data_IF_748637180313
#
_entry.id   IF_748637180313
#
_cell.length_a   1.000
_cell.length_b   1.000
_cell.length_c   1.000
_cell.angle_alpha   90.00
_cell.angle_beta   90.00
_cell.angle_gamma   90.00
#
_symmetry.space_group_name_H-M   'P 1'
#
loop_
_entity.id
_entity.type
_entity.pdbx_description
1 polymer ?
#
# COMPACT_ATOMS: atom_id res chain seq x y z
N UNK A 1 -21.90 13.42 -3.89
CA UNK A 1 -22.90 12.05 -3.20
C UNK A 1 -21.84 11.05 -3.63
N UNK A 2 -21.45 11.03 -2.21
CA UNK A 2 -20.75 10.21 -1.58
C UNK A 2 -20.77 8.85 -1.72
N UNK A 3 -20.12 7.91 -2.12
CA UNK A 3 -20.52 6.33 -2.43
C UNK A 3 -19.43 6.15 -1.58
N UNK A 4 -20.02 5.62 -0.38
CA UNK A 4 -19.05 4.86 0.63
C UNK A 4 -18.44 3.51 -0.20
N UNK A 5 -17.79 3.39 -0.12
CA UNK A 5 -16.80 1.69 -1.01
C UNK A 5 -17.47 0.90 -0.21
N UNK A 6 -17.54 -0.15 -1.46
CA UNK A 6 -18.29 -1.38 -1.06
C UNK A 6 -18.04 -1.85 0.15
N UNK A 7 -19.16 -2.64 0.88
CA UNK A 7 -18.63 -3.09 2.02
C UNK A 7 -18.56 -4.72 1.34
N UNK A 8 -17.16 -5.19 2.01
CA UNK A 8 -16.73 -6.55 1.15
C UNK A 8 -17.32 -7.45 2.32
N UNK A 9 -18.22 -8.39 1.78
CA UNK A 9 -18.21 -9.83 2.77
C UNK A 9 -16.82 -10.27 3.32
N UNK A 10 -17.06 -10.68 5.10
CA UNK A 10 -15.77 -10.52 5.72
C UNK A 10 -15.59 -11.91 5.29
N UNK A 11 -15.61 -12.69 4.19
CA UNK A 11 -15.32 -14.28 4.23
C UNK A 11 -14.70 -13.76 2.37
N UNK A 12 -14.77 -13.23 1.76
CA UNK A 12 -14.45 -12.68 0.42
C UNK A 12 -12.84 -13.20 0.44
N UNK A 13 -12.66 -13.31 -0.71
CA UNK A 13 -11.22 -13.54 -1.06
C UNK A 13 -10.77 -12.84 -2.03
N UNK A 14 -9.86 -12.19 -2.07
CA UNK A 14 -9.12 -10.95 -3.41
C UNK A 14 -7.94 -11.37 -3.90
N UNK A 15 -7.78 -11.36 -4.81
CA UNK A 15 -6.37 -11.15 -5.65
C UNK A 15 -5.99 -9.76 -5.32
N UNK A 16 -4.72 -9.40 -5.22
CA UNK A 16 -4.06 -8.16 -5.12
C UNK A 16 -3.03 -7.88 -6.09
N UNK A 17 -2.92 -7.70 -7.52
CA UNK A 17 -1.99 -8.00 -8.03
C UNK A 17 -1.25 -6.70 -8.55
N UNK A 18 0.37 -6.91 -8.30
CA UNK A 18 1.21 -5.89 -8.15
C UNK A 18 2.58 -6.06 -9.57
N UNK A 19 1.71 -6.55 -10.81
CA UNK A 19 2.28 -6.72 -11.95
C UNK A 19 2.90 -5.08 -12.27
N UNK A 20 1.98 -4.40 -12.40
CA UNK A 20 1.89 -3.04 -12.78
C UNK A 20 2.97 -1.78 -11.94
N UNK A 21 3.30 -2.33 -10.59
CA UNK A 21 4.20 -1.17 -9.19
C UNK A 21 5.37 -2.38 -9.38
N UNK A 22 5.63 -3.63 -8.67
CA UNK A 22 6.16 -4.22 -8.03
C UNK A 22 7.18 -4.72 -9.20
N UNK A 23 6.08 -5.75 -9.87
CA UNK A 23 6.73 -6.48 -11.18
C UNK A 23 7.52 -5.29 -12.30
N UNK A 24 7.16 -4.31 -12.36
CA UNK A 24 7.83 -3.59 -13.32
C UNK A 24 9.21 -2.87 -12.85
N UNK A 25 9.33 -3.30 -11.72
CA UNK A 25 10.81 -2.73 -11.13
C UNK A 25 12.14 -4.45 -11.71
N UNK A 26 11.38 -5.16 -12.14
CA UNK A 26 11.72 -6.60 -11.80
C UNK A 26 13.21 -5.60 -13.88
N UNK A 27 14.29 -6.39 -13.59
CA UNK A 27 15.44 -5.92 -15.00
C UNK A 27 15.13 -6.69 -15.94
N UNK A 28 14.91 -5.86 -16.79
CA UNK A 28 14.68 -5.78 -18.62
C UNK A 28 12.80 -5.68 -18.77
N UNK A 29 12.10 -4.65 -17.47
CA UNK A 29 10.63 -4.68 -18.05
C UNK A 29 10.62 -3.27 -17.88
N UNK A 30 10.15 -3.06 -18.70
CA UNK A 30 9.98 -1.81 -18.93
C UNK A 30 8.28 -1.27 -20.01
N UNK A 31 7.14 -0.71 -18.92
CA UNK A 31 6.51 -0.41 -19.31
C UNK A 31 5.86 0.74 -20.00
N UNK A 32 5.62 1.09 -20.81
CA UNK A 32 5.33 2.65 -21.29
C UNK A 32 3.42 2.92 -20.54
N UNK A 33 3.14 4.31 -20.18
CA UNK A 33 1.89 4.43 -19.82
C UNK A 33 0.96 3.38 -20.48
N UNK A 34 0.96 3.13 -21.88
CA UNK A 34 -0.17 2.79 -22.37
C UNK A 34 -0.11 1.17 -22.49
N UNK A 35 1.06 0.70 -22.48
CA UNK A 35 0.87 -0.97 -21.89
C UNK A 35 0.43 -1.06 -20.06
N UNK A 36 0.75 -0.03 -19.23
CA UNK A 36 0.54 -0.23 -18.01
C UNK A 36 -1.29 0.16 -18.18
N UNK A 37 -2.09 0.85 -19.02
CA UNK A 37 -3.36 0.83 -19.46
C UNK A 37 -4.23 -0.44 -19.85
N UNK A 38 -3.56 -1.13 -21.07
CA UNK A 38 -3.82 -2.40 -21.60
C UNK A 38 -3.63 -3.46 -20.60
N UNK A 39 -2.39 -3.74 -19.75
CA UNK A 39 -2.50 -4.72 -18.89
C UNK A 39 -3.36 -4.28 -17.76
N UNK A 40 -3.80 -3.37 -17.29
CA UNK A 40 -4.81 -3.20 -16.27
C UNK A 40 -6.10 -3.56 -16.68
N UNK A 41 -6.83 -3.36 -17.94
CA UNK A 41 -7.84 -4.00 -18.52
C UNK A 41 -8.01 -5.48 -18.79
N UNK A 42 -6.96 -6.16 -18.50
CA UNK A 42 -6.44 -7.17 -18.86
C UNK A 42 -6.68 -7.97 -17.31
N UNK A 43 -5.99 -7.27 -16.55
CA UNK A 43 -5.98 -8.27 -15.34
C UNK A 43 -7.34 -7.72 -14.90
N UNK A 44 -8.28 -6.85 -14.78
CA UNK A 44 -9.85 -6.38 -14.49
C UNK A 44 -10.79 -7.68 -15.46
N UNK A 45 -10.31 -7.70 -16.68
CA UNK A 45 -11.24 -8.91 -17.60
C UNK A 45 -10.42 -10.28 -16.84
N UNK A 46 -9.40 -10.32 -16.10
CA UNK A 46 -9.34 -11.29 -15.72
C UNK A 46 -10.04 -11.67 -14.24
N UNK A 47 -10.85 -10.38 -13.78
CA UNK A 47 -11.16 -10.93 -12.31
C UNK A 47 -10.58 -10.37 -11.00
N UNK A 48 -9.55 -9.48 -10.97
CA UNK A 48 -8.41 -9.47 -9.99
C UNK A 48 -9.40 -8.35 -9.14
N UNK A 49 -9.30 -8.31 -8.26
CA UNK A 49 -9.74 -7.16 -7.11
C UNK A 49 -9.29 -5.94 -7.23
N UNK A 50 -7.72 -6.27 -6.69
CA UNK A 50 -6.99 -5.30 -6.71
C UNK A 50 -5.96 -4.77 -7.81
N UNK A 51 -5.35 -3.79 -8.51
CA UNK A 51 -4.89 -3.48 -9.27
C UNK A 51 -3.83 -2.42 -8.70
N UNK A 52 -2.14 -2.60 -8.33
CA UNK A 52 -1.25 -1.45 -8.06
C UNK A 52 -0.56 -1.09 -9.14
N UNK A 53 -0.97 -0.15 -9.30
CA UNK A 53 -0.92 1.12 -10.86
C UNK A 53 0.46 1.20 -10.66
N UNK A 54 1.12 1.96 -9.70
CA UNK A 54 2.32 2.58 -9.36
C UNK A 54 2.60 3.47 -7.93
N UNK A 55 3.43 3.93 -8.40
CA UNK A 55 4.02 4.76 -7.05
C UNK A 55 4.03 6.44 -7.37
N UNK A 56 2.81 6.68 -7.61
CA UNK A 56 2.15 8.39 -8.11
C UNK A 56 3.65 9.06 -6.74
N UNK A 57 3.99 10.33 -7.38
CA UNK A 57 4.80 11.59 -6.92
C UNK A 57 6.00 10.65 -6.76
N UNK A 58 6.73 9.23 -7.02
CA UNK A 58 8.21 8.63 -6.76
C UNK A 58 8.25 8.31 -8.37
N UNK A 59 7.49 8.24 -9.29
CA UNK A 59 7.62 7.72 -10.69
C UNK A 59 7.37 8.91 -11.55
N UNK A 60 7.89 9.64 -12.18
CA UNK A 60 6.98 10.40 -12.98
C UNK A 60 5.99 9.60 -14.39
N UNK A 61 5.77 8.78 -14.75
CA UNK A 61 5.51 7.91 -15.60
C UNK A 61 4.45 7.47 -14.70
N UNK A 62 4.50 6.94 -13.00
CA UNK A 62 3.29 6.73 -12.95
C UNK A 62 2.53 7.69 -12.50
N UNK A 63 3.22 8.49 -12.02
CA UNK A 63 2.13 9.84 -12.16
C UNK A 63 0.95 9.78 -12.91
N UNK A 64 1.70 10.10 -14.53
CA UNK A 64 0.97 10.19 -16.17
C UNK A 64 0.18 8.63 -15.87
N UNK A 65 0.49 7.86 -15.91
CA UNK A 65 -0.45 6.17 -15.57
C UNK A 65 -1.95 7.00 -14.62
N UNK A 66 -1.99 7.37 -13.68
CA UNK A 66 -2.86 7.54 -12.83
C UNK A 66 -3.77 9.16 -13.41
N UNK A 67 -2.88 10.31 -14.22
CA UNK A 67 -3.09 10.70 -14.70
C UNK A 67 -4.29 10.39 -16.03
N UNK A 68 -3.70 9.57 -16.75
CA UNK A 68 -4.64 9.14 -17.82
C UNK A 68 -5.63 7.98 -17.24
N UNK A 69 -5.09 7.06 -16.40
CA UNK A 69 -6.83 6.15 -15.75
C UNK A 69 -7.71 6.85 -15.30
N UNK A 70 -7.77 8.45 -15.33
CA UNK A 70 -8.90 8.42 -14.84
C UNK A 70 -10.25 8.96 -15.96
N UNK A 71 -10.00 8.88 -16.96
CA UNK A 71 -10.63 9.36 -18.54
C UNK A 71 -10.80 8.20 -18.99
N UNK A 72 -9.30 6.76 -19.09
CA UNK A 72 -9.28 5.86 -20.12
C UNK A 72 -9.59 4.77 -19.36
N UNK A 73 -9.49 4.51 -18.22
CA UNK A 73 -9.46 3.11 -17.60
C UNK A 73 -11.04 3.10 -17.03
N UNK A 74 -11.63 2.12 -17.33
CA UNK A 74 -12.46 1.55 -16.81
C UNK A 74 -13.02 0.31 -16.76
N UNK A 75 -12.50 0.21 -14.82
CA UNK A 75 -12.58 -1.40 -14.65
C UNK A 75 -13.71 -1.72 -13.73
N UNK A 76 -13.91 -2.76 -13.95
CA UNK A 76 -15.77 -3.74 -13.63
C UNK A 76 -15.91 -4.46 -12.54
N UNK A 77 -14.40 -5.26 -12.37
CA UNK A 77 -14.36 -6.35 -11.26
C UNK A 77 -13.12 -5.23 -10.10
N UNK A 78 -11.88 -4.91 -10.39
CA UNK A 78 -11.01 -4.32 -10.13
C UNK A 78 -11.10 -2.79 -9.67
N UNK A 79 -10.24 -2.75 -8.29
CA UNK A 79 -10.53 -1.09 -7.63
C UNK A 79 -8.70 -0.97 -8.21
N UNK A 80 -8.31 0.40 -8.41
CA UNK A 80 -7.03 0.55 -8.93
C UNK A 80 -6.49 1.41 -7.83
N UNK A 81 -5.05 0.56 -7.29
CA UNK A 81 -4.83 1.12 -6.54
C UNK A 81 -2.87 2.08 -6.49
N UNK A 82 -3.21 3.58 -5.53
CA UNK A 82 -1.62 3.81 -5.48
C UNK A 82 -1.27 3.47 -4.10
N UNK A 83 0.46 3.15 -4.70
CA UNK A 83 1.57 2.83 -3.56
C UNK A 83 2.10 4.06 -3.68
N UNK A 84 2.41 4.06 -2.11
CA UNK A 84 3.47 5.10 -1.69
C UNK A 84 3.80 5.16 -0.14
N UNK A 85 4.85 5.89 0.23
CA UNK A 85 4.75 5.76 1.96
C UNK A 85 4.52 6.44 2.36
N UNK A 86 4.38 6.22 4.01
CA UNK A 86 4.01 7.00 5.10
C UNK A 86 4.61 8.58 4.89
N UNK A 87 4.10 9.82 5.60
CA UNK A 87 4.96 10.70 5.82
C UNK A 87 6.14 10.71 5.96
N UNK A 88 7.00 11.96 5.94
CA UNK A 88 8.25 11.91 6.49
C UNK A 88 8.25 12.24 7.67
N UNK A 89 9.26 11.78 8.72
CA UNK A 89 9.76 12.21 9.58
C UNK A 89 9.85 12.84 10.05
N UNK A 90 8.89 13.89 11.22
CA UNK A 90 9.06 15.55 11.57
C UNK A 90 8.13 16.47 10.34
N UNK A 91 7.48 15.74 9.48
CA UNK A 91 6.67 16.58 8.80
C UNK A 91 5.55 16.28 9.03
N UNK A 92 4.73 17.41 8.82
CA UNK A 92 2.97 17.69 8.67
C UNK A 92 2.32 16.31 7.84
N UNK A 93 1.75 15.77 7.79
CA UNK A 93 0.84 14.72 6.66
C UNK A 93 0.30 15.63 5.45
N UNK A 94 -0.27 16.79 5.70
CA UNK A 94 -0.87 18.01 4.67
C UNK A 94 -0.08 18.46 3.97
N UNK A 95 0.83 18.52 4.71
CA UNK A 95 2.82 19.29 4.08
C UNK A 95 3.66 18.43 2.74
N UNK A 96 3.34 17.00 3.32
CA UNK A 96 4.19 16.04 3.13
C UNK A 96 3.89 15.56 1.45
N UNK A 97 4.72 16.23 0.63
CA UNK A 97 4.42 15.76 -1.07
C UNK A 97 3.89 14.18 -1.53
N UNK A 98 4.83 13.33 -0.97
CA UNK A 98 4.25 12.36 -1.11
C UNK A 98 3.05 11.93 -0.98
N UNK A 99 2.38 12.14 0.23
CA UNK A 99 1.48 11.50 0.71
C UNK A 99 0.32 12.67 0.00
N UNK A 100 0.59 13.98 -1.00
CA UNK A 100 -0.41 14.37 -0.95
C UNK A 100 -0.70 14.38 -2.70
N UNK A 101 0.41 13.75 -3.67
CA UNK A 101 0.67 12.77 -4.72
C UNK A 101 -0.15 11.78 -4.62
N UNK A 102 -0.08 10.92 -3.46
CA UNK A 102 -1.74 10.05 -3.51
C UNK A 102 -2.79 10.23 -3.24
N UNK A 103 -3.34 11.33 -2.79
CA UNK A 103 -4.16 11.67 -3.51
C UNK A 103 -4.57 12.32 -4.43
N UNK A 104 -3.60 13.03 -4.64
CA UNK A 104 -3.81 13.90 -6.76
C UNK A 104 -4.08 12.38 -7.44
N UNK A 105 -3.84 11.12 -7.26
CA UNK A 105 -3.77 10.13 -8.12
C UNK A 105 -5.15 9.76 -8.14
N UNK A 106 -6.21 9.96 -7.64
CA UNK A 106 -7.60 9.69 -6.97
C UNK A 106 -7.65 8.38 -7.53
N UNK A 107 -6.96 7.65 -6.98
CA UNK A 107 -6.97 6.20 -7.26
C UNK A 107 -7.86 5.51 -5.51
N UNK A 108 -9.31 5.25 -5.79
CA UNK A 108 -9.98 4.82 -4.91
C UNK A 108 -9.22 4.03 -3.11
N UNK A 109 -8.16 3.49 -3.58
CA UNK A 109 -7.61 2.46 -2.63
C UNK A 109 -5.68 3.01 -2.62
N UNK A 110 -5.62 3.37 -1.55
CA UNK A 110 -3.87 3.31 -1.91
C UNK A 110 -3.27 2.29 -0.45
N UNK A 111 -2.33 1.51 -0.67
CA UNK A 111 -1.48 1.02 -0.24
C UNK A 111 0.09 1.92 0.43
N UNK A 112 0.12 2.05 1.79
CA UNK A 112 0.83 2.75 2.63
C UNK A 112 2.45 1.75 2.67
N UNK A 113 3.71 1.40 2.35
CA UNK A 113 4.58 0.75 2.51
C UNK A 113 5.12 1.22 4.35
N UNK A 114 5.02 0.31 5.21
CA UNK A 114 5.47 0.77 6.69
C UNK A 114 6.68 -0.07 6.88
N UNK A 115 7.29 0.44 7.67
CA UNK A 115 8.74 -0.35 8.12
C UNK A 115 8.13 -1.47 9.75
N UNK A 116 8.15 -2.30 9.60
CA UNK A 116 7.38 -3.15 10.77
C UNK A 116 8.59 -3.91 11.51
N UNK A 117 9.99 -4.12 10.86
CA UNK A 117 10.81 -4.27 11.90
C UNK A 117 11.44 -3.07 12.29
N UNK A 118 11.92 -3.30 13.93
CA UNK A 118 12.77 -2.26 14.54
C UNK A 118 14.42 -1.53 13.58
N UNK A 119 14.85 -2.37 13.10
CA UNK A 119 16.07 -2.21 13.25
C UNK A 119 16.03 -1.37 11.68
N UNK A 120 15.21 -1.82 10.78
CA UNK A 120 15.01 -1.12 9.78
C UNK A 120 14.40 0.28 9.86
N UNK A 121 13.50 0.37 10.68
CA UNK A 121 13.02 2.30 11.43
C UNK A 121 14.54 2.67 12.02
N UNK A 122 15.10 2.44 12.40
CA UNK A 122 16.20 2.78 13.04
C UNK A 122 17.00 3.30 11.78
N UNK A 123 17.40 2.10 11.08
CA UNK A 123 18.77 2.55 9.88
C UNK A 123 18.29 3.18 9.14
N UNK A 124 17.26 2.65 8.16
CA UNK A 124 16.61 2.52 6.87
C UNK A 124 16.20 4.65 6.95
N UNK A 125 14.95 4.72 8.05
CA UNK A 125 14.01 5.68 8.34
C UNK A 125 14.66 6.75 9.47
N UNK A 126 16.08 6.19 9.70
CA UNK A 126 16.38 6.61 10.76
C UNK A 126 15.82 7.22 11.83
N UNK A 127 14.62 7.21 12.27
CA UNK A 127 13.88 7.86 13.46
C UNK A 127 13.45 7.20 14.41
N UNK A 128 12.46 7.55 15.78
CA UNK A 128 11.85 6.42 16.77
C UNK A 128 11.01 5.98 16.38
N UNK A 129 10.72 4.66 17.37
CA UNK A 129 9.57 3.62 16.85
C UNK A 129 8.25 3.98 16.91
N UNK A 130 8.54 5.32 17.95
CA UNK A 130 7.47 6.25 18.33
C UNK A 130 7.09 7.17 17.25
N UNK A 131 7.61 7.90 16.55
CA UNK A 131 7.78 8.94 15.44
C UNK A 131 6.92 7.59 14.01
N UNK A 132 7.85 6.41 14.27
CA UNK A 132 7.31 5.66 12.86
C UNK A 132 5.56 5.16 13.19
N UNK A 133 5.95 4.88 14.23
CA UNK A 133 3.93 4.50 14.52
C UNK A 133 2.93 6.05 13.86
N UNK A 134 3.63 6.88 15.02
CA UNK A 134 2.96 8.15 14.55
C UNK A 134 2.93 8.47 13.01
N UNK A 135 3.65 8.25 12.04
CA UNK A 135 3.88 8.53 10.85
C UNK A 135 2.86 7.57 9.28
N UNK A 136 2.71 6.23 10.27
CA UNK A 136 1.88 5.32 10.21
C UNK A 136 0.20 5.92 10.72
N UNK A 137 -0.11 6.09 11.73
CA UNK A 137 -1.22 6.73 11.90
C UNK A 137 -1.76 7.73 11.21
N UNK A 138 -0.81 8.93 11.48
CA UNK A 138 -1.48 10.01 10.79
C UNK A 138 -1.68 9.84 9.37
N UNK A 139 -0.77 9.06 8.49
CA UNK A 139 -0.86 9.10 7.06
C UNK A 139 -2.23 8.35 6.37
N UNK A 140 -2.50 7.63 7.86
CA UNK A 140 -3.50 6.71 7.42
C UNK A 140 -4.58 7.21 7.70
N UNK A 141 -5.09 8.21 8.67
CA UNK A 141 -6.22 8.97 9.27
C UNK A 141 -6.39 9.89 8.66
N UNK A 142 -5.12 10.59 7.52
CA UNK A 142 -5.47 11.80 6.82
C UNK A 142 -6.01 11.10 5.57
N UNK A 143 -5.27 9.71 4.99
CA UNK A 143 -6.12 9.52 3.89
C UNK A 143 -7.80 8.80 3.60
N UNK A 144 -8.07 8.07 4.65
CA UNK A 144 -8.99 7.91 5.23
C UNK A 144 -10.29 9.06 5.49
N UNK A 145 -9.58 10.32 6.09
CA UNK A 145 -10.72 11.20 5.77
C UNK A 145 -10.98 12.04 5.05
N UNK A 146 -9.85 11.95 3.76
CA UNK A 146 -9.85 12.42 2.08
C UNK A 146 -10.67 11.45 1.33
N UNK A 147 -11.39 9.99 2.46
CA UNK A 147 -12.23 8.99 1.41
C UNK A 147 -11.62 8.31 0.66
N UNK A 148 -10.62 8.04 1.02
CA UNK A 148 -9.48 6.75 0.48
C UNK A 148 -9.57 5.83 1.54
N UNK A 149 -9.65 4.20 1.40
CA UNK A 149 -9.65 3.16 0.91
C UNK A 149 -7.89 2.75 1.23
N UNK A 150 -7.30 2.72 3.04
CA UNK A 150 -6.14 2.22 2.97
C UNK A 150 -5.68 1.03 3.51
N UNK A 151 -4.60 0.69 3.04
CA UNK A 151 -4.24 -0.78 3.14
C UNK A 151 -2.79 -0.20 3.42
N UNK A 152 -2.20 -1.06 4.75
CA UNK A 152 -0.99 -0.78 5.39
C UNK A 152 -0.33 -2.07 5.04
N UNK A 153 0.80 -2.00 3.89
CA UNK A 153 1.86 -2.74 3.82
C UNK A 153 3.09 -2.68 5.02
N UNK A 154 2.89 -3.99 5.81
CA UNK A 154 3.72 -3.90 7.04
C UNK A 154 5.34 -4.85 6.57
N UNK A 155 6.17 -4.27 5.97
CA UNK A 155 7.24 -4.65 5.11
C UNK A 155 8.23 -5.26 6.48
N UNK A 156 8.87 -6.49 5.57
CA UNK A 156 9.82 -7.41 6.93
C UNK A 156 8.63 -7.67 7.82
N UNK A 157 7.36 -7.82 7.85
CA UNK A 157 6.73 -7.82 9.18
C UNK A 157 7.11 -9.39 9.58
N UNK A 158 7.49 -10.69 9.18
CA UNK A 158 7.69 -12.08 10.04
C UNK A 158 8.89 -11.56 10.52
N UNK A 159 10.04 -11.16 9.40
CA UNK A 159 11.31 -10.66 10.64
C UNK A 159 11.58 -10.17 11.25
N UNK A 160 10.59 -9.18 11.41
CA UNK A 160 10.41 -7.87 12.47
C UNK A 160 9.61 -8.64 13.98
N UNK A 161 8.25 -9.10 13.43
CA UNK A 161 7.81 -9.79 14.54
C UNK A 161 9.10 -11.07 14.95
N UNK A 162 9.61 -11.66 14.33
CA UNK A 162 11.14 -12.66 15.18
C UNK A 162 11.62 -12.08 16.06
N UNK A 163 11.91 -10.58 15.90
CA UNK A 163 12.80 -10.18 16.52
C UNK A 163 12.30 -9.09 17.43
N UNK A 164 10.99 -8.52 17.33
CA UNK A 164 10.35 -7.93 18.08
C UNK A 164 8.82 -8.06 18.07
N UNK A 165 8.15 -9.03 18.50
CA UNK A 165 6.58 -8.95 18.47
C UNK A 165 5.68 -8.04 18.66
N UNK A 166 6.11 -7.33 19.73
CA UNK A 166 5.10 -6.36 20.69
C UNK A 166 5.22 -5.17 19.43
N UNK A 167 6.29 -4.90 18.89
CA UNK A 167 6.40 -3.63 17.74
C UNK A 167 5.65 -3.98 16.68
N UNK A 168 5.60 -5.28 15.78
CA UNK A 168 4.79 -5.47 14.97
C UNK A 168 3.42 -5.54 15.02
N UNK A 169 2.72 -5.92 16.33
CA UNK A 169 1.79 -5.56 16.55
C UNK A 169 1.22 -4.41 16.98
N UNK A 170 1.77 -3.90 17.85
CA UNK A 170 1.76 -2.00 17.78
C UNK A 170 1.20 -1.15 16.19
N UNK A 171 2.32 -1.68 15.39
CA UNK A 171 1.99 -1.10 14.09
C UNK A 171 0.48 -1.40 13.60
N UNK A 172 0.22 -2.98 13.37
CA UNK A 172 -1.03 -3.05 12.86
C UNK A 172 -2.09 -2.55 13.75
N UNK A 173 -1.66 -2.56 15.07
CA UNK A 173 -2.73 -1.87 15.78
C UNK A 173 -2.86 -0.50 15.41
N UNK A 174 -2.08 0.45 15.39
CA UNK A 174 -2.03 1.81 15.10
C UNK A 174 -2.70 2.00 13.54
N UNK A 175 -2.39 1.49 12.55
CA UNK A 175 -3.03 1.35 11.61
C UNK A 175 -4.69 1.13 11.73
N UNK A 176 -4.90 0.02 12.20
CA UNK A 176 -6.03 -0.48 12.23
C UNK A 176 -6.94 0.77 13.04
N UNK A 177 -6.48 1.66 14.58
CA UNK A 177 -7.06 2.22 14.98
C UNK A 177 -7.00 3.85 13.68
N UNK A 178 -6.36 4.11 13.33
CA UNK A 178 -6.52 5.00 12.27
C UNK A 178 -7.37 4.81 10.95
N UNK A 179 -7.73 4.03 11.23
CA UNK A 179 -9.12 3.37 9.63
C UNK A 179 -8.24 2.64 8.53
N UNK A 180 -7.38 2.03 8.64
CA UNK A 180 -7.11 0.86 7.84
C UNK A 180 -7.68 -0.17 7.89
N UNK A 181 -8.18 -0.56 6.31
CA UNK A 181 -9.12 -1.54 5.89
C UNK A 181 -8.33 -3.01 6.38
N UNK A 182 -7.07 -2.77 5.44
CA UNK A 182 -6.42 -4.23 5.34
C UNK A 182 -4.46 -3.72 5.69
N UNK A 183 -4.17 -4.59 7.07
CA UNK A 183 -3.05 -4.99 6.90
C UNK A 183 -2.75 -6.25 6.84
N UNK A 184 -1.09 -5.84 5.91
CA UNK A 184 -0.37 -6.67 4.52
C UNK A 184 0.66 -6.73 5.44
N UNK A 185 0.84 -8.70 5.69
CA UNK A 185 2.00 -9.13 6.29
C UNK A 185 2.82 -9.31 5.25
N UNK A 186 4.12 -8.84 5.31
CA UNK A 186 5.19 -9.37 4.06
C UNK A 186 5.90 -10.12 4.39
N UNK A 187 6.44 -11.58 4.01
CA UNK A 187 7.35 -12.27 3.99
C UNK A 187 8.42 -11.33 2.72
N UNK A 188 9.10 -9.98 3.03
CA UNK A 188 10.27 -9.30 2.80
C UNK A 188 11.36 -9.73 1.71
N UNK A 189 11.98 -10.90 2.60
CA UNK A 189 12.88 -11.78 2.31
C UNK A 189 12.71 -13.22 1.72
N UNK A 190 11.64 -13.20 1.92
CA UNK A 190 10.69 -15.23 1.43
C UNK A 190 11.65 -15.92 1.86
N UNK A 191 12.11 -15.70 3.45
CA UNK A 191 13.20 -16.69 4.05
C UNK A 191 11.92 -17.77 4.76
N UNK A 192 10.37 -17.25 4.98
CA UNK A 192 9.53 -17.95 6.37
C UNK A 192 9.34 -19.32 5.47
N UNK A 193 8.89 -20.16 6.64
CA UNK A 193 8.70 -21.61 6.06
C UNK A 193 6.98 -21.28 6.40
N UNK A 194 6.43 -22.29 5.38
CA UNK A 194 4.83 -22.10 5.75
C UNK A 194 4.72 -22.26 7.45
N UNK A 195 4.96 -23.46 8.20
CA UNK A 195 4.56 -23.51 9.09
C UNK A 195 5.23 -22.47 10.20
N UNK A 196 6.13 -21.75 9.86
CA UNK A 196 6.50 -20.34 10.65
C UNK A 196 5.74 -19.18 10.43
N UNK A 197 5.20 -19.11 9.42
CA UNK A 197 3.66 -18.32 8.64
C UNK A 197 2.46 -18.90 9.71
N UNK A 198 2.18 -19.53 9.60
CA UNK A 198 1.24 -19.88 10.05
C UNK A 198 0.79 -20.00 11.49
N UNK A 199 2.44 -20.20 12.64
CA UNK A 199 2.86 -19.74 13.96
C UNK A 199 2.17 -18.36 14.01
N UNK A 200 3.09 -17.57 13.29
CA UNK A 200 3.01 -16.14 13.42
C UNK A 200 1.22 -15.65 13.46
N UNK A 201 0.56 -16.10 12.70
CA UNK A 201 -0.29 -15.29 12.00
C UNK A 201 -1.52 -16.28 12.87
N UNK A 202 -1.73 -17.20 13.43
CA UNK A 202 -2.54 -17.67 14.27
C UNK A 202 -2.86 -17.20 15.62
#
# INVERSE_FOLDING_TARGET
>A
MSTAPAEWPNDAFHVFDTTLRDGAQREGISYSVADKLAVARLLDDYGVGFIEGGWPGAMPKDTEFFAQARSDLKLRNAQLVAFGATRHAGRKVHEDRQVLALLESEAPVVTLVAKSDVRHVERALRTSLEENLAMVGDTVAFLVGEGRRVFVDCEHFFDGYHHDPDYGVRLLMTAAEAGASVGVLRDTNGGMLPSGIARQVA
#
